data_IF_409444950036
#
_entry.id   IF_409444950036
#
_cell.length_a   1.000
_cell.length_b   1.000
_cell.length_c   1.000
_cell.angle_alpha   90.00
_cell.angle_beta   90.00
_cell.angle_gamma   90.00
#
_symmetry.space_group_name_H-M   'P 1'
#
loop_
_entity.id
_entity.type
_entity.pdbx_description
1 polymer ?
#
# COMPACT_ATOMS: atom_id res chain seq x y z
N UNK A 1 10.79 7.01 10.32
CA UNK A 1 9.98 6.33 8.86
C UNK A 1 9.56 7.13 7.85
N UNK A 2 9.51 7.39 6.37
CA UNK A 2 9.33 8.37 5.61
C UNK A 2 7.93 7.92 4.82
N UNK A 3 8.16 6.69 4.15
CA UNK A 3 7.64 5.25 3.59
C UNK A 3 6.74 4.27 4.28
N UNK A 4 5.91 4.48 3.97
CA UNK A 4 5.46 2.99 4.09
C UNK A 4 4.54 2.35 3.46
N UNK A 5 4.90 0.82 2.78
CA UNK A 5 4.07 -0.21 2.22
C UNK A 5 3.11 -0.94 2.98
N UNK A 6 1.85 -1.04 2.44
CA UNK A 6 0.78 -2.10 2.83
C UNK A 6 0.75 -3.11 2.20
N UNK A 7 0.65 -4.03 2.34
CA UNK A 7 0.76 -5.49 1.90
C UNK A 7 -0.02 -6.14 0.90
N UNK A 8 -1.43 -5.78 1.74
CA UNK A 8 -2.92 -6.64 1.06
C UNK A 8 -3.71 -5.31 1.85
N UNK A 9 -4.95 -5.41 2.11
CA UNK A 9 -6.00 -4.36 2.47
C UNK A 9 -7.05 -5.11 3.81
N UNK A 10 -6.19 -6.06 4.75
CA UNK A 10 -7.08 -6.41 5.56
C UNK A 10 -6.73 -5.13 6.82
N UNK A 11 -7.66 -4.77 7.80
CA UNK A 11 -7.02 -3.71 8.66
C UNK A 11 -6.06 -3.93 9.74
N UNK A 12 -5.39 -5.28 9.89
CA UNK A 12 -4.37 -5.17 10.10
C UNK A 12 -2.75 -4.49 9.36
N UNK A 13 -3.52 -4.55 7.98
CA UNK A 13 -2.21 -3.82 7.60
C UNK A 13 -2.47 -2.38 6.68
N UNK A 14 -3.49 -1.93 7.29
CA UNK A 14 -4.39 -0.57 6.54
C UNK A 14 -5.01 -0.06 7.70
N UNK A 15 -4.55 -0.49 8.73
CA UNK A 15 -5.87 0.56 9.72
C UNK A 15 -5.28 1.33 10.36
N UNK A 16 -3.89 1.83 10.14
CA UNK A 16 -2.79 2.65 10.55
C UNK A 16 -2.70 3.40 9.21
N UNK A 17 -3.30 3.61 7.93
CA UNK A 17 -2.74 4.52 7.43
C UNK A 17 -2.86 6.27 7.38
N UNK A 18 -3.71 6.34 8.16
CA UNK A 18 -4.59 7.97 8.83
C UNK A 18 -3.69 7.97 9.60
N UNK A 19 -2.94 7.63 10.50
CA UNK A 19 -2.09 7.91 11.14
C UNK A 19 -0.58 8.07 10.70
N UNK A 20 -0.31 7.21 10.33
CA UNK A 20 0.92 7.28 8.94
C UNK A 20 1.06 8.69 8.31
N UNK A 21 -0.68 9.26 7.87
CA UNK A 21 -0.06 10.10 7.26
C UNK A 21 -0.32 11.58 7.85
N UNK A 22 -0.87 11.34 9.26
CA UNK A 22 -0.85 12.51 9.93
C UNK A 22 0.67 12.96 10.71
N UNK A 23 1.30 12.05 10.49
CA UNK A 23 3.03 11.87 10.81
C UNK A 23 3.37 12.27 9.44
N UNK A 24 3.37 12.36 8.53
CA UNK A 24 3.82 12.73 7.64
C UNK A 24 4.67 11.97 6.51
N UNK A 25 4.10 10.46 6.66
CA UNK A 25 4.90 9.44 6.14
C UNK A 25 3.70 9.10 4.55
N UNK A 26 4.35 8.62 3.77
CA UNK A 26 3.92 8.27 2.61
C UNK A 26 3.23 6.98 2.74
N UNK A 27 1.76 6.57 2.14
CA UNK A 27 1.74 5.47 1.92
C UNK A 27 1.51 4.82 0.49
N UNK A 28 1.55 3.78 0.69
CA UNK A 28 1.89 2.57 -0.67
C UNK A 28 1.22 1.66 -0.86
N UNK A 29 0.48 1.18 -1.67
CA UNK A 29 0.17 -0.55 -1.62
C UNK A 29 0.13 -0.51 -3.71
N UNK A 30 -0.33 -1.95 -3.75
CA UNK A 30 -0.83 -2.38 -5.13
C UNK A 30 -2.17 -1.97 -5.16
N UNK A 31 -2.52 -1.79 -6.60
CA UNK A 31 -3.66 -1.25 -7.49
C UNK A 31 -4.56 -2.09 -7.09
N UNK A 32 -4.48 -3.45 -6.66
CA UNK A 32 -5.76 -4.68 -5.86
C UNK A 32 -5.86 -4.29 -4.27
N UNK A 33 -5.02 -3.87 -3.65
CA UNK A 33 -5.01 -3.66 -2.30
C UNK A 33 -5.81 -2.25 -1.96
N UNK A 34 -5.07 -1.51 -2.77
CA UNK A 34 -5.92 0.15 -2.75
C UNK A 34 -7.78 -0.33 -3.03
N UNK A 35 -8.13 -0.95 -4.05
CA UNK A 35 -9.53 -1.67 -4.45
C UNK A 35 -10.35 -2.14 -3.64
N UNK A 36 -9.38 -3.18 -2.71
CA UNK A 36 -10.43 -3.91 -1.80
C UNK A 36 -10.64 -3.27 -0.63
N UNK A 37 -9.60 -2.47 0.01
CA UNK A 37 -9.59 -1.19 0.56
C UNK A 37 -10.61 -0.45 0.70
N UNK A 38 -10.71 -0.09 -0.74
CA UNK A 38 -11.81 0.88 -0.53
C UNK A 38 -13.42 -0.10 -0.80
N UNK A 39 -13.67 -1.15 -1.52
CA UNK A 39 -14.58 -2.36 -1.44
C UNK A 39 -14.93 -2.65 0.36
N UNK A 40 -13.92 -3.07 1.02
CA UNK A 40 -14.42 -3.49 2.17
C UNK A 40 -14.54 -2.12 3.15
N UNK A 41 -13.97 -1.16 2.78
CA UNK A 41 -14.89 0.11 4.16
C UNK A 41 -13.27 0.45 4.89
N UNK A 42 -12.29 0.08 4.20
CA UNK A 42 -10.88 -0.07 5.44
C UNK A 42 -10.11 1.24 4.74
N UNK A 43 -9.29 1.76 5.70
CA UNK A 43 -8.50 2.82 5.18
C UNK A 43 -7.62 3.13 3.97
N UNK A 44 -7.21 3.24 3.03
CA UNK A 44 -6.84 3.65 2.01
C UNK A 44 -5.13 3.99 1.67
N UNK A 45 -4.58 3.13 1.52
CA UNK A 45 -3.21 3.91 1.29
C UNK A 45 -3.01 4.86 -0.14
N UNK A 46 -2.39 5.78 0.30
CA UNK A 46 -2.36 7.37 -0.51
C UNK A 46 -1.75 7.20 -2.08
N UNK A 47 -1.08 6.31 -2.07
CA UNK A 47 0.15 6.37 -3.50
C UNK A 47 -0.26 4.55 -3.90
N UNK A 48 -0.38 4.89 -5.86
CA UNK A 48 0.04 2.86 -6.15
C UNK A 48 0.63 2.32 -6.66
N UNK A 49 1.36 1.94 -6.24
CA UNK A 49 2.32 0.71 -6.78
C UNK A 49 1.73 0.37 -8.10
N UNK A 50 1.23 0.84 -9.38
CA UNK A 50 0.61 0.70 -10.66
C UNK A 50 2.08 -0.41 -11.15
N UNK A 51 2.52 -0.86 -11.56
CA UNK A 51 3.86 -1.61 -11.60
C UNK A 51 3.80 -3.16 -10.84
N UNK A 52 2.59 -3.18 -10.06
CA UNK A 52 2.53 -4.28 -9.10
C UNK A 52 0.44 -5.03 -9.20
N UNK A 53 0.62 -5.23 -10.50
CA UNK A 53 -0.69 -5.46 -11.22
C UNK A 53 -1.12 -6.90 -11.18
N UNK A 54 -0.12 -7.98 -11.06
CA UNK A 54 -0.30 -8.85 -12.10
C UNK A 54 0.57 -10.01 -11.55
N UNK A 55 0.40 -11.26 -10.98
CA UNK A 55 1.35 -11.97 -10.75
C UNK A 55 2.76 -11.95 -11.48
N UNK A 56 3.58 -11.86 -10.66
CA UNK A 56 5.06 -11.86 -11.48
C UNK A 56 5.65 -10.90 -11.52
N UNK A 57 4.26 -9.78 -10.92
CA UNK A 57 4.99 -8.18 -11.68
C UNK A 57 6.27 -7.93 -10.33
N UNK A 58 6.99 -7.45 -10.18
CA UNK A 58 7.78 -6.47 -9.09
C UNK A 58 8.12 -4.96 -9.56
N UNK A 59 8.26 -4.35 -8.73
CA UNK A 59 9.22 -3.11 -8.43
C UNK A 59 10.19 -3.15 -7.44
N UNK A 60 11.09 -1.89 -7.92
CA UNK A 60 11.62 -1.01 -6.97
C UNK A 60 11.60 -0.67 -5.67
N UNK A 61 11.45 -0.47 -4.66
CA UNK A 61 11.20 0.47 -3.58
C UNK A 61 12.21 0.87 -2.71
N UNK A 62 13.09 1.57 -3.57
CA UNK A 62 14.44 2.21 -2.82
C UNK A 62 15.03 0.86 -2.52
N UNK A 63 15.97 0.69 -1.09
CA UNK A 63 16.49 -0.40 -1.38
C UNK A 63 16.19 -2.22 -1.47
N UNK A 64 14.60 -1.97 -1.57
CA UNK A 64 13.82 -3.27 -1.46
C UNK A 64 13.00 -3.15 -2.86
N UNK A 65 13.22 -4.79 -3.42
CA UNK A 65 11.88 -5.32 -4.38
C UNK A 65 10.95 -5.58 -3.92
N UNK A 66 9.70 -5.58 -4.55
CA UNK A 66 8.49 -5.78 -4.17
C UNK A 66 8.14 -6.47 -5.19
N UNK A 67 7.22 -8.24 -5.04
CA UNK A 67 6.52 -8.66 -6.09
C UNK A 67 5.01 -9.09 -5.56
N UNK A 68 4.66 -8.75 -6.44
CA UNK A 68 2.72 -9.57 -6.24
C UNK A 68 2.44 -10.95 -7.02
#
# INVERSE_FOLDING_TARGET
>A
VTRAVSTHFHDDRVGGVDVLRAAGVATYASPSTRRLAEVEGNEIPTHSLEGLSSSGDAVRFGPVELFY
#
